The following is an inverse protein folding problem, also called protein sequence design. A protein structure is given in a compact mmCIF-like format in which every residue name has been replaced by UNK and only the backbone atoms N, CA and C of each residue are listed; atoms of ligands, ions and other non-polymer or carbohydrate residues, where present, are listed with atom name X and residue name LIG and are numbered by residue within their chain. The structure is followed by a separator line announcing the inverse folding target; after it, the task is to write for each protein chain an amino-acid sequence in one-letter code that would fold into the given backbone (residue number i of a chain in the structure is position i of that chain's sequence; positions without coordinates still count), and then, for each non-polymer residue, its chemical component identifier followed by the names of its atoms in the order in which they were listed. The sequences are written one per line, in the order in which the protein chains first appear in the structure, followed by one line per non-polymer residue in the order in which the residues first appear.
data_IF_444166624885
#
_entry.id   IF_444166624885
#
_cell.length_a   1.000
_cell.length_b   1.000
_cell.length_c   1.000
_cell.angle_alpha   90.00
_cell.angle_beta   90.00
_cell.angle_gamma   90.00
#
_symmetry.space_group_name_H-M   'P 1'
#
loop_
_entity.id
_entity.type
_entity.pdbx_description
1 polymer ?
#
# COMPACT_ATOMS: atom_id res chain seq x y z
N UNK A 1 19.06 -28.97 2.32
CA UNK A 1 18.58 -28.00 2.17
C UNK A 1 17.06 -28.17 2.01
N UNK A 2 16.32 -27.39 1.86
CA UNK A 2 15.23 -26.96 1.97
C UNK A 2 14.54 -27.25 0.56
N UNK A 3 13.38 -27.88 0.39
CA UNK A 3 12.56 -28.82 -0.02
C UNK A 3 11.41 -27.96 -0.28
N UNK A 4 11.03 -28.89 -1.68
CA UNK A 4 9.60 -27.61 -2.72
C UNK A 4 8.55 -27.10 -1.86
N UNK A 5 8.15 -27.93 -1.06
CA UNK A 5 7.24 -27.62 0.04
C UNK A 5 7.51 -27.19 1.22
N UNK A 6 8.70 -27.01 1.82
CA UNK A 6 8.70 -26.18 2.95
C UNK A 6 9.32 -24.55 2.20
N UNK A 7 9.68 -24.21 1.43
CA UNK A 7 10.15 -23.33 0.06
C UNK A 7 8.96 -22.76 0.21
N UNK A 8 7.66 -23.15 -0.49
CA UNK A 8 6.21 -22.91 -0.39
C UNK A 8 5.54 -22.63 0.72
N UNK A 9 5.75 -23.25 1.78
CA UNK A 9 5.74 -23.07 3.41
C UNK A 9 6.37 -21.21 3.78
N UNK A 10 7.56 -21.47 3.60
CA UNK A 10 8.15 -20.17 3.75
C UNK A 10 7.71 -19.04 3.01
N UNK A 11 6.81 -19.17 1.80
CA UNK A 11 6.91 -18.16 0.85
C UNK A 11 5.10 -17.87 1.08
N UNK A 12 4.21 -18.77 2.11
CA UNK A 12 3.01 -18.51 2.20
C UNK A 12 3.35 -17.57 3.66
N UNK A 13 3.96 -18.00 4.29
CA UNK A 13 4.20 -16.92 5.49
C UNK A 13 4.97 -15.43 5.11
N UNK A 14 5.42 -15.42 4.02
CA UNK A 14 5.74 -13.93 3.81
C UNK A 14 4.57 -12.93 3.39
N UNK A 15 4.24 -14.18 2.27
CA UNK A 15 2.94 -13.74 2.21
C UNK A 15 1.83 -12.95 2.88
N UNK A 16 1.63 -13.73 4.11
CA UNK A 16 0.55 -12.91 5.25
C UNK A 16 1.63 -11.96 5.84
N UNK A 17 2.74 -11.97 6.03
CA UNK A 17 3.72 -10.91 6.19
C UNK A 17 3.78 -9.68 5.22
N UNK A 18 3.24 -9.68 3.96
CA UNK A 18 2.90 -8.73 3.02
C UNK A 18 1.90 -7.93 3.10
N UNK A 19 0.59 -9.18 3.65
CA UNK A 19 -0.99 -8.54 3.82
C UNK A 19 -0.61 -7.41 4.94
N UNK A 20 0.11 -7.80 6.02
CA UNK A 20 0.31 -7.00 7.11
C UNK A 20 0.56 -5.56 6.89
N UNK A 21 1.69 -5.56 5.78
CA UNK A 21 2.34 -4.61 6.01
C UNK A 21 1.89 -3.37 4.36
N UNK A 22 0.79 -4.40 3.91
CA UNK A 22 -0.21 -3.50 3.47
C UNK A 22 -1.53 -2.83 3.55
N UNK A 23 -1.95 -3.19 4.96
CA UNK A 23 -3.10 -3.09 5.63
C UNK A 23 -2.49 -1.97 6.91
N UNK A 24 -1.20 -2.20 7.03
CA UNK A 24 -0.81 -1.29 7.59
C UNK A 24 0.36 0.30 6.79
N UNK A 25 -0.05 0.20 5.76
CA UNK A 25 0.30 1.24 4.72
C UNK A 25 1.80 1.66 4.24
N UNK A 26 2.62 0.48 4.89
CA UNK A 26 4.06 0.24 4.88
C UNK A 26 4.41 -0.58 3.65
N UNK A 27 4.25 0.31 2.60
CA UNK A 27 4.98 -0.12 0.92
C UNK A 27 6.11 -0.91 1.32
N UNK A 28 6.99 -0.58 1.65
CA UNK A 28 8.67 -0.63 1.38
C UNK A 28 8.56 -2.26 2.09
N UNK A 29 8.13 -2.72 3.30
CA UNK A 29 8.41 -3.67 4.04
C UNK A 29 7.31 -5.11 2.99
N UNK A 30 6.18 -4.34 2.38
CA UNK A 30 5.55 -4.64 1.36
C UNK A 30 6.33 -5.66 0.09
N UNK A 31 6.58 -4.61 -0.58
CA UNK A 31 7.64 -4.41 -1.60
C UNK A 31 8.61 -5.79 -1.09
N UNK A 32 9.53 -5.79 -0.19
CA UNK A 32 10.51 -6.52 0.68
C UNK A 32 10.04 -7.63 0.47
N UNK A 33 9.04 -8.35 1.27
CA UNK A 33 8.29 -9.63 1.63
C UNK A 33 7.80 -10.47 0.37
N UNK A 34 7.26 -9.25 -0.87
CA UNK A 34 7.23 -9.77 -2.25
C UNK A 34 8.21 -10.18 -2.62
N UNK A 35 9.35 -9.48 -2.88
CA UNK A 35 10.75 -9.93 -4.07
C UNK A 35 10.83 -11.61 -3.19
N UNK A 36 11.14 -11.52 -1.76
CA UNK A 36 11.78 -12.66 -1.27
C UNK A 36 10.66 -13.41 -1.57
N UNK A 37 9.39 -13.64 -0.94
CA UNK A 37 8.37 -14.41 -1.82
C UNK A 37 8.27 -15.04 -3.00
N UNK A 38 8.44 -13.86 -4.18
CA UNK A 38 9.04 -14.46 -5.59
C UNK A 38 9.71 -15.24 -5.86
N UNK A 39 10.89 -15.13 -4.96
CA UNK A 39 12.53 -16.01 -5.26
C UNK A 39 12.06 -17.08 -4.72
N UNK A 40 11.34 -17.70 -3.58
CA UNK A 40 10.82 -18.67 -2.92
C UNK A 40 9.71 -19.64 -3.82
N UNK A 41 8.95 -18.79 -4.17
CA UNK A 41 8.25 -19.42 -5.12
C UNK A 41 9.07 -20.39 -6.35
N UNK A 42 9.70 -19.66 -7.22
CA UNK A 42 10.60 -20.43 -8.27
C UNK A 42 11.54 -21.07 -7.95
N UNK A 43 12.71 -20.92 -6.73
CA UNK A 43 13.14 -21.94 -6.09
C UNK A 43 12.73 -22.89 -5.77
N UNK A 44 11.53 -23.19 -5.04
CA UNK A 44 9.84 -24.61 -4.99
C UNK A 44 10.24 -24.84 -6.36
N UNK A 45 9.66 -24.39 -7.13
CA UNK A 45 8.64 -24.93 -8.42
C UNK A 45 10.07 -25.39 -10.09
N UNK A 46 11.12 -24.98 -9.25
CA UNK A 46 12.47 -25.66 -9.58
C UNK A 46 13.22 -27.04 -9.12
N UNK A 47 12.76 -27.30 -8.04
CA UNK A 47 12.67 -28.47 -6.78
C UNK A 47 11.70 -29.21 -7.04
N UNK A 48 10.43 -28.83 -7.61
CA UNK A 48 9.48 -29.76 -7.28
C UNK A 48 9.83 -31.52 -7.57
N UNK A 49 9.18 -31.77 -6.76
CA UNK A 49 9.12 -33.66 -6.79
C UNK A 49 7.70 -34.05 -7.72
N UNK A 50 7.38 -34.88 -8.18
CA UNK A 50 7.38 -35.94 -8.90
C UNK A 50 6.14 -36.73 -8.16
N UNK A 51 6.77 -37.03 -6.98
CA UNK A 51 6.15 -38.16 -6.25
C UNK A 51 5.35 -37.29 -5.03
N UNK A 52 5.70 -35.57 -5.07
CA UNK A 52 4.95 -34.83 -4.20
C UNK A 52 3.79 -33.75 -4.83
N UNK A 53 3.48 -34.18 -6.03
CA UNK A 53 2.60 -33.39 -7.00
C UNK A 53 1.09 -32.76 -6.11
N UNK A 54 0.41 -33.50 -5.65
CA UNK A 54 -0.62 -32.92 -4.79
C UNK A 54 -0.22 -32.06 -3.95
N UNK A 55 0.80 -32.47 -2.77
CA UNK A 55 0.59 -31.39 -2.01
C UNK A 55 1.19 -30.16 -2.45
N UNK A 56 1.94 -30.26 -3.28
CA UNK A 56 2.38 -28.83 -4.25
C UNK A 56 1.72 -27.90 -4.69
N UNK A 57 0.45 -29.03 -5.14
CA UNK A 57 -0.84 -28.62 -6.08
C UNK A 57 -1.76 -27.50 -4.86
N UNK A 58 -1.76 -28.19 -3.63
CA UNK A 58 -2.53 -27.84 -2.82
C UNK A 58 -1.81 -26.14 -2.08
N UNK A 59 -0.63 -26.53 -2.05
CA UNK A 59 0.62 -25.21 -1.61
C UNK A 59 0.43 -24.44 -2.53
N UNK A 60 -0.03 -24.45 -3.80
CA UNK A 60 0.11 -23.58 -4.98
C UNK A 60 -1.44 -22.99 -5.14
N UNK A 61 -2.81 -23.26 -4.43
CA UNK A 61 -3.73 -23.17 -4.37
C UNK A 61 -3.63 -21.90 -3.69
N UNK A 62 -3.20 -22.04 -2.30
CA UNK A 62 -3.30 -21.52 -1.23
C UNK A 62 -2.66 -19.99 -1.24
N UNK A 63 -1.62 -20.38 -2.05
CA UNK A 63 -0.81 -19.06 -2.64
C UNK A 63 -1.73 -18.38 -3.61
N UNK A 64 -2.18 -18.75 -4.91
CA UNK A 64 -3.17 -18.58 -5.45
C UNK A 64 -4.27 -17.39 -4.66
N UNK A 65 -5.21 -18.08 -3.26
CA UNK A 65 -5.76 -17.50 -2.67
C UNK A 65 -5.15 -16.37 -2.34
N UNK A 66 -3.88 -16.67 -1.23
CA UNK A 66 -3.49 -15.27 -0.63
C UNK A 66 -2.54 -13.99 -2.10
N UNK A 67 -2.53 -14.35 -3.21
CA UNK A 67 -2.50 -13.18 -4.23
C UNK A 67 -3.64 -12.85 -4.34
N UNK A 68 -4.87 -13.15 -4.29
CA UNK A 68 -5.86 -12.65 -4.54
C UNK A 68 -6.39 -11.35 -3.21
N UNK A 69 -6.19 -11.64 -2.30
CA UNK A 69 -6.08 -11.15 -0.72
C UNK A 69 -5.38 -10.21 -1.08
N UNK A 70 -3.87 -10.44 -1.40
CA UNK A 70 -2.40 -9.27 -1.54
C UNK A 70 -3.45 -8.05 -2.48
N UNK A 71 -3.66 -8.53 -3.83
CA UNK A 71 -4.18 -7.40 -5.09
C UNK A 71 -5.54 -6.20 -4.39
N UNK A 72 -6.24 -7.50 -3.58
CA UNK A 72 -7.31 -6.46 -3.17
C UNK A 72 -6.74 -5.62 -2.34
N UNK A 73 -6.00 -5.58 -1.02
CA UNK A 73 -5.83 -4.70 -0.08
C UNK A 73 -4.52 -3.69 -0.81
N UNK A 74 -3.53 -4.25 -1.80
CA UNK A 74 -3.21 -3.23 -2.52
C UNK A 74 -3.95 -2.46 -3.18
N UNK A 75 -4.98 -2.61 -3.83
CA UNK A 75 -5.79 -1.87 -4.33
C UNK A 75 -6.52 -0.58 -3.62
N UNK A 76 -7.07 -1.28 -2.32
CA UNK A 76 -7.84 -0.95 -1.35
C UNK A 76 -6.47 0.65 -0.63
N UNK A 77 -5.40 -0.11 -0.58
CA UNK A 77 -4.06 0.98 -0.16
C UNK A 77 -4.15 2.03 -1.32
N UNK A 78 -3.48 1.94 -2.38
CA UNK A 78 -3.82 2.43 -3.65
C UNK A 78 -5.16 3.65 -3.66
N UNK A 79 -6.05 2.75 -3.35
CA UNK A 79 -7.37 4.00 -3.48
C UNK A 79 -7.15 4.75 -2.58
N UNK A 80 -7.20 4.75 -1.04
CA UNK A 80 -6.54 5.55 0.16
C UNK A 80 -6.06 6.13 -0.14
N UNK A 81 -4.41 6.25 -0.40
CA UNK A 81 -3.27 6.94 -0.78
C UNK A 81 -3.81 7.84 -1.82
N UNK A 82 -4.20 7.68 -2.89
CA UNK A 82 -4.85 8.98 -3.97
C UNK A 82 -5.80 9.59 -3.28
N UNK A 83 -6.76 9.10 -2.60
CA UNK A 83 -8.43 9.98 -2.18
C UNK A 83 -7.36 10.75 -1.17
N UNK A 84 -6.42 10.99 -0.15
CA UNK A 84 -5.70 11.67 1.04
C UNK A 84 -4.88 12.27 0.16
N UNK A 85 -4.09 12.30 -0.86
CA UNK A 85 -3.84 13.09 -2.07
C UNK A 85 -4.42 14.07 -2.40
N UNK A 86 -5.57 13.73 -2.83
CA UNK A 86 -6.68 14.81 -3.47
C UNK A 86 -7.34 15.65 -2.40
N UNK A 87 -7.67 15.02 -1.35
CA UNK A 87 -7.83 16.19 -0.15
C UNK A 87 -6.52 16.97 0.31
N UNK A 88 -5.62 16.51 0.43
CA UNK A 88 -4.77 17.14 0.80
C UNK A 88 -4.35 18.64 -0.25
N UNK A 89 -4.25 18.65 -1.25
CA UNK A 89 -4.36 19.44 -2.90
C UNK A 89 -5.34 20.43 -2.52
N UNK A 90 -6.82 19.84 -2.39
CA UNK A 90 -7.84 20.58 -1.92
C UNK A 90 -7.97 21.50 -0.90
N UNK A 91 -7.29 20.49 -0.25
CA UNK A 91 -7.23 21.86 1.51
C UNK A 91 -5.93 23.11 1.43
N UNK A 92 -5.00 22.14 0.52
CA UNK A 92 -4.31 23.34 0.38
C UNK A 92 -4.43 24.40 -0.68
N UNK A 93 -5.40 24.46 -1.42
CA UNK A 93 -5.93 25.01 -2.40
C UNK A 93 -6.75 26.32 -1.55
N UNK A 94 -7.26 26.02 -0.81
CA UNK A 94 -8.90 26.48 -0.18
C UNK A 94 -7.45 27.22 1.07
N UNK A 95 -6.55 26.89 1.73
CA UNK A 95 -5.73 27.79 2.51
C UNK A 95 -5.11 28.86 1.72
N UNK A 96 -5.00 28.64 0.55
CA UNK A 96 -4.16 29.56 -0.60
C UNK A 96 -5.09 30.50 -0.52
N UNK A 97 -6.63 30.32 -0.98
CA UNK A 97 -7.47 31.28 -1.01
C UNK A 97 -7.63 32.19 0.28
N UNK A 98 -7.92 31.95 0.96
CA UNK A 98 -8.16 32.07 2.50
C UNK A 98 -6.94 33.16 2.46
N UNK A 99 -5.95 32.47 2.68
CA UNK A 99 -4.77 33.78 2.47
C UNK A 99 -4.46 34.81 1.24
N UNK A 100 -5.12 34.38 0.10
CA UNK A 100 -5.40 35.72 -0.76
C UNK A 100 -6.87 36.85 -0.77
N UNK A 101 -7.41 35.78 -0.09
CA UNK A 101 -8.68 37.07 0.88
C UNK A 101 -8.24 37.89 1.87
N UNK A 102 -7.56 37.37 2.56
CA UNK A 102 -6.74 38.16 3.71
C UNK A 102 -5.84 38.94 3.17
N UNK A 103 -5.33 38.92 2.24
CA UNK A 103 -4.24 40.21 1.90
C UNK A 103 -5.29 41.13 0.79
N UNK A 104 -5.72 40.43 0.18
CA UNK A 104 -6.62 41.71 -0.75
C UNK A 104 -7.85 42.57 0.13
N UNK A 105 -7.84 42.60 1.46
CA UNK A 105 -8.85 43.00 2.06
C UNK A 105 -7.92 44.39 2.53
N UNK A 106 -7.88 45.39 1.83
CA UNK A 106 -7.30 46.86 2.26
C UNK A 106 -7.84 47.05 3.30
N UNK A 107 -6.51 47.32 4.75
CA UNK A 107 -7.42 47.52 6.38
C UNK A 107 -8.25 49.13 5.93
N UNK A 108 -9.31 49.11 5.66
CA UNK A 108 -9.96 50.32 5.85
C UNK A 108 -10.74 50.84 7.54
N UNK A 109 -9.28 51.14 7.70
CA UNK A 109 -9.16 52.05 9.03
C UNK A 109 -9.88 53.47 8.63
N UNK A 110 -11.19 53.72 8.07
CA UNK A 110 -12.29 54.71 8.14
C UNK A 110 -12.32 54.39 9.33
N UNK A 111 -11.80 55.79 10.68
CA UNK A 111 -12.03 56.16 11.53
C UNK A 111 -11.84 57.88 11.78
N UNK A 112 -13.48 58.44 11.34
CA UNK A 112 -13.33 59.64 10.35
C UNK A 112 -12.80 60.51 11.02
N UNK A 113 -11.92 61.56 10.25
CA UNK A 113 -11.72 63.28 10.45
C UNK A 113 -13.00 64.00 11.17
N UNK A 114 -13.26 63.89 12.42
CA UNK A 114 -13.82 65.11 12.78
C UNK A 114 -13.03 66.62 12.62
N UNK A 115 -13.46 67.05 11.64
CA UNK A 115 -13.50 68.77 11.76
C UNK A 115 -14.14 68.91 13.39
N UNK A 116 -13.75 70.27 14.17
CA UNK A 116 -13.83 71.43 14.36
C UNK A 116 -12.83 72.07 15.25
#
# INVERSE_FOLDING_TARGET
MADSLSLLDMALQLGERELGALASGDVDAAESSSRERAELVEMAWSRRDPAALDDLRDKLQRLQCLQGRLTEEARRLHDNIRTQLQQSRRESQRLCGYRQATRGMPRMLTLGRGQV
#
